data_IF_595652169351
#
_entry.id   IF_595652169351
#
_cell.length_a   1.000
_cell.length_b   1.000
_cell.length_c   1.000
_cell.angle_alpha   90.00
_cell.angle_beta   90.00
_cell.angle_gamma   90.00
#
_symmetry.space_group_name_H-M   'P 1'
#
loop_
_entity.id
_entity.type
_entity.pdbx_description
1 polymer ?
#
# COMPACT_ATOMS: atom_id res chain seq x y z
N UNK A 1 2.67 3.95 15.27
CA UNK A 1 2.26 4.84 13.70
C UNK A 1 2.93 5.38 13.40
N UNK A 2 3.73 4.60 12.19
CA UNK A 2 5.53 5.12 11.49
C UNK A 2 5.01 6.64 10.91
N UNK A 3 5.59 7.85 11.33
CA UNK A 3 5.84 9.16 10.92
C UNK A 3 7.01 9.42 9.91
N UNK A 4 6.89 8.43 8.80
CA UNK A 4 7.55 8.56 7.62
C UNK A 4 9.27 8.07 7.83
N UNK A 5 9.58 8.01 9.28
CA UNK A 5 10.61 7.60 9.64
C UNK A 5 11.25 5.94 9.73
N UNK A 6 11.55 6.00 7.68
CA UNK A 6 11.40 4.67 7.39
C UNK A 6 12.91 3.69 7.66
N UNK A 7 14.11 4.78 7.61
CA UNK A 7 14.91 4.20 8.33
C UNK A 7 15.62 4.01 9.33
N UNK A 8 15.05 4.25 10.32
CA UNK A 8 14.95 4.21 11.66
C UNK A 8 13.62 2.64 11.62
N UNK A 9 12.64 2.64 11.56
CA UNK A 9 11.88 1.66 11.29
C UNK A 9 12.79 0.33 10.47
N UNK A 10 13.04 0.35 9.98
CA UNK A 10 14.21 -0.88 8.99
C UNK A 10 15.38 -1.03 10.19
N UNK A 11 15.95 -0.47 10.70
CA UNK A 11 16.80 -0.46 11.84
C UNK A 11 16.26 -1.18 13.14
N UNK A 12 14.98 -0.71 13.73
CA UNK A 12 13.91 -1.66 14.42
C UNK A 12 13.49 -2.89 14.20
N UNK A 13 13.07 -3.03 12.74
CA UNK A 13 12.89 -4.45 12.35
C UNK A 13 14.21 -5.80 12.18
N UNK A 14 15.00 -5.05 11.42
CA UNK A 14 16.63 -5.70 11.96
C UNK A 14 16.93 -6.38 13.05
N UNK A 15 16.82 -5.46 14.00
CA UNK A 15 17.08 -6.43 15.62
C UNK A 15 16.10 -7.26 15.56
N UNK A 16 14.79 -6.99 15.06
CA UNK A 16 13.77 -7.82 15.58
C UNK A 16 14.25 -9.25 14.91
N UNK A 17 14.25 -9.24 13.67
CA UNK A 17 14.71 -10.75 12.86
C UNK A 17 15.98 -11.07 13.30
N UNK A 18 17.09 -9.76 13.71
CA UNK A 18 17.95 -11.12 14.47
C UNK A 18 17.94 -11.81 15.54
N UNK A 19 16.74 -10.88 16.73
CA UNK A 19 16.81 -11.60 17.79
C UNK A 19 15.77 -12.72 17.84
N UNK A 20 14.98 -12.66 16.67
CA UNK A 20 13.96 -14.04 16.31
C UNK A 20 14.07 -14.04 14.89
N UNK A 21 14.80 -15.22 14.87
CA UNK A 21 14.65 -15.32 13.45
C UNK A 21 13.81 -16.32 13.03
N UNK A 22 12.75 -17.14 13.90
CA UNK A 22 11.27 -17.70 13.34
C UNK A 22 10.50 -16.83 13.08
N UNK A 23 10.63 -15.47 13.62
CA UNK A 23 9.53 -14.75 13.22
C UNK A 23 9.49 -14.15 11.89
N UNK A 24 8.37 -14.33 11.13
CA UNK A 24 8.11 -14.21 9.66
C UNK A 24 7.75 -12.71 9.37
N UNK A 25 7.27 -12.22 10.30
CA UNK A 25 6.32 -10.80 10.18
C UNK A 25 7.37 -9.64 10.26
N UNK A 26 8.48 -9.91 10.78
CA UNK A 26 9.80 -8.63 10.95
C UNK A 26 10.18 -8.46 9.57
N UNK A 27 10.58 -9.64 9.10
CA UNK A 27 10.63 -9.60 7.40
C UNK A 27 10.30 -9.02 6.34
N UNK A 28 8.50 -9.00 6.46
CA UNK A 28 7.74 -8.45 6.15
C UNK A 28 7.67 -7.53 6.02
N UNK A 29 7.72 -6.89 7.13
CA UNK A 29 7.36 -5.44 7.59
C UNK A 29 8.39 -4.63 6.66
N UNK A 30 9.81 -5.15 7.47
CA UNK A 30 11.13 -4.90 6.94
C UNK A 30 11.37 -4.02 5.48
N UNK A 31 10.65 -5.62 4.79
CA UNK A 31 10.75 -5.54 3.22
C UNK A 31 9.81 -4.31 2.69
N UNK A 32 8.44 -4.08 3.34
CA UNK A 32 7.93 -2.31 2.64
C UNK A 32 8.61 -1.27 3.30
N UNK A 33 9.52 -1.44 4.51
CA UNK A 33 10.49 -0.04 4.46
C UNK A 33 11.54 -0.30 3.46
N UNK A 34 12.03 -1.08 3.27
CA UNK A 34 13.14 -1.05 2.26
C UNK A 34 12.39 -0.44 1.21
N UNK A 35 11.59 -0.85 0.44
CA UNK A 35 10.45 -0.42 -1.05
C UNK A 35 10.37 1.06 -0.58
N UNK A 36 9.81 1.29 0.34
CA UNK A 36 9.45 2.61 0.82
C UNK A 36 10.98 3.57 0.94
N UNK A 37 12.14 3.08 0.96
CA UNK A 37 12.98 3.97 1.38
C UNK A 37 13.77 3.56 -0.21
N UNK A 38 13.11 3.00 -1.43
CA UNK A 38 13.85 2.88 -2.78
C UNK A 38 15.34 1.83 -2.59
N UNK A 39 15.07 0.82 -1.55
CA UNK A 39 16.27 -0.22 -1.66
C UNK A 39 15.72 -1.82 -1.72
N UNK A 40 15.12 -1.86 -3.30
CA UNK A 40 14.29 -2.54 -3.26
C UNK A 40 15.33 -4.43 -3.25
N UNK A 41 16.98 -3.89 -3.33
CA UNK A 41 17.82 -5.18 -3.49
C UNK A 41 17.96 -5.51 -2.08
N UNK A 42 17.74 -5.49 -1.06
CA UNK A 42 17.75 -4.92 0.31
C UNK A 42 16.43 -6.09 0.81
N UNK A 43 15.22 -4.99 0.39
CA UNK A 43 14.00 -5.49 0.24
C UNK A 43 13.50 -7.13 0.05
N UNK A 44 14.38 -7.38 -0.89
CA UNK A 44 13.87 -9.24 -1.49
C UNK A 44 15.01 -9.68 -0.58
N UNK A 45 16.15 -9.22 -0.40
CA UNK A 45 17.13 -10.07 0.64
C UNK A 45 16.19 -10.31 1.87
N UNK A 46 16.06 -9.47 2.77
CA UNK A 46 15.30 -9.50 3.89
C UNK A 46 13.89 -10.54 3.71
N UNK A 47 13.29 -10.21 2.31
CA UNK A 47 12.30 -10.83 2.36
C UNK A 47 12.35 -12.99 2.25
N UNK A 48 13.74 -12.93 1.35
CA UNK A 48 14.00 -14.02 1.35
C UNK A 48 14.40 -15.05 2.99
N UNK A 49 14.54 -14.43 3.99
CA UNK A 49 15.03 -14.87 5.19
C UNK A 49 14.55 -16.17 5.72
N UNK A 50 12.75 -15.86 5.61
CA UNK A 50 12.22 -17.32 5.30
C UNK A 50 11.04 -17.48 4.47
N UNK A 51 10.80 -19.09 4.34
CA UNK A 51 9.74 -19.05 2.92
C UNK A 51 8.69 -18.55 3.46
N UNK A 52 7.83 -18.29 4.97
CA UNK A 52 7.14 -17.63 5.15
C UNK A 52 6.87 -16.16 4.97
N UNK A 53 7.93 -15.40 5.51
CA UNK A 53 8.00 -14.20 4.92
C UNK A 53 8.32 -13.70 3.34
N UNK A 54 9.28 -14.65 2.86
CA UNK A 54 8.82 -14.52 0.97
C UNK A 54 8.19 -14.47 0.51
N UNK A 55 6.91 -15.87 0.91
CA UNK A 55 5.54 -15.58 0.50
C UNK A 55 4.72 -14.44 1.00
N UNK A 56 4.76 -14.29 1.87
CA UNK A 56 4.14 -13.17 2.30
C UNK A 56 4.44 -11.24 1.48
N UNK A 57 5.43 -11.63 1.44
CA UNK A 57 6.24 -10.22 0.70
C UNK A 57 5.76 -10.03 -0.88
N UNK A 58 5.64 -11.47 -1.43
CA UNK A 58 5.56 -11.14 -3.33
C UNK A 58 4.23 -10.54 -3.41
N UNK A 59 3.66 -10.14 -2.65
CA UNK A 59 2.69 -9.19 -3.17
C UNK A 59 3.29 -7.83 -3.39
N UNK A 60 3.70 -7.55 -2.12
CA UNK A 60 4.56 -5.86 -2.26
C UNK A 60 5.65 -5.89 -3.81
N UNK A 61 6.62 -7.14 -3.72
CA UNK A 61 7.80 -7.14 -4.28
C UNK A 61 7.22 -6.98 -6.25
N UNK A 62 5.97 -7.76 -6.57
CA UNK A 62 5.76 -7.80 -7.47
C UNK A 62 4.75 -6.36 -8.46
N UNK A 63 4.27 -5.63 -6.96
CA UNK A 63 3.74 -4.03 -7.09
C UNK A 63 4.68 -3.29 -7.42
N UNK A 64 5.66 -3.39 -6.86
CA UNK A 64 6.95 -2.50 -6.49
C UNK A 64 7.72 -2.55 -8.22
N UNK A 65 7.79 -3.60 -8.76
CA UNK A 65 7.93 -4.00 -10.09
C UNK A 65 7.54 -3.96 -11.37
N UNK A 66 5.97 -3.01 -11.12
CA UNK A 66 4.91 -3.07 -11.59
C UNK A 66 4.35 -4.68 -12.76
N UNK A 67 4.73 -5.43 -12.09
CA UNK A 67 4.11 -7.10 -12.38
C UNK A 67 2.89 -7.15 -11.33
N UNK A 68 1.62 -6.51 -12.05
CA UNK A 68 0.50 -6.55 -11.63
C UNK A 68 0.18 -7.97 -11.48
N UNK A 69 -0.03 -8.88 -12.47
CA UNK A 69 -0.11 -10.43 -12.60
C UNK A 69 0.61 -11.19 -11.81
N UNK A 70 1.51 -11.18 -11.10
CA UNK A 70 2.16 -11.35 -10.15
C UNK A 70 1.80 -11.14 -8.87
N UNK A 71 1.23 -10.02 -8.50
CA UNK A 71 0.84 -9.54 -7.49
C UNK A 71 -0.56 -9.76 -6.98
N UNK A 72 -1.22 -9.89 -7.80
CA UNK A 72 -2.89 -10.57 -8.25
C UNK A 72 -2.73 -11.83 -7.85
N UNK A 73 -1.99 -12.81 -8.59
CA UNK A 73 -1.81 -14.26 -7.77
C UNK A 73 -1.34 -14.47 -6.23
N UNK A 74 -0.19 -13.97 -6.27
CA UNK A 74 0.25 -13.67 -5.02
C UNK A 74 -0.90 -13.20 -3.62
N UNK A 75 -1.56 -12.09 -3.93
CA UNK A 75 -2.72 -12.02 -3.13
C UNK A 75 -3.27 -12.53 -2.98
N UNK A 76 -4.15 -13.30 -3.86
CA UNK A 76 -5.16 -14.48 -3.95
C UNK A 76 -4.47 -15.83 -3.77
N UNK A 77 -3.83 -16.20 -3.55
CA UNK A 77 -2.42 -17.02 -3.47
C UNK A 77 -2.80 -16.92 -1.47
N UNK A 78 -2.61 -18.50 -1.07
CA UNK A 78 -2.63 -19.35 0.72
C UNK A 78 -2.28 -18.40 1.44
N UNK A 79 -1.35 -17.71 1.31
CA UNK A 79 -0.65 -16.77 2.07
C UNK A 79 -0.52 -15.22 1.87
N UNK A 80 -1.15 -14.70 0.67
CA UNK A 80 -1.17 -13.55 0.24
C UNK A 80 -1.76 -12.17 1.34
N UNK A 81 -2.01 -12.84 2.99
CA UNK A 81 -2.89 -12.09 3.39
C UNK A 81 -2.06 -12.46 5.11
N UNK A 82 -1.13 -12.92 5.03
CA UNK A 82 -0.62 -13.79 6.45
C UNK A 82 -0.12 -12.55 7.50
N UNK A 83 0.39 -11.31 7.02
CA UNK A 83 0.64 -10.36 7.97
C UNK A 83 -0.13 -9.18 7.30
N UNK A 84 -1.40 -9.05 6.65
CA UNK A 84 -1.40 -7.74 6.13
C UNK A 84 -3.24 -7.57 6.73
N UNK A 85 -2.83 -7.80 8.04
CA UNK A 85 -4.38 -8.01 8.77
C UNK A 85 -5.02 -6.28 8.84
N UNK A 86 -4.22 -5.62 9.40
CA UNK A 86 -4.38 -4.24 10.23
C UNK A 86 -3.67 -2.74 9.18
N UNK A 87 -2.64 -3.80 8.17
CA UNK A 87 -1.79 -2.48 7.59
C UNK A 87 -2.44 -2.64 5.96
N UNK A 88 -3.02 -3.36 6.01
CA UNK A 88 -3.45 -3.84 4.42
C UNK A 88 -2.16 -3.84 3.15
N UNK A 89 -1.08 -3.52 3.77
CA UNK A 89 0.11 -3.48 2.31
C UNK A 89 0.20 -3.12 1.15
N UNK A 90 -1.04 -2.33 0.84
CA UNK A 90 -1.37 -2.90 -1.10
C UNK A 90 -2.87 -4.18 -1.51
N UNK A 91 -2.55 -5.07 -0.55
CA UNK A 91 -3.38 -6.16 -1.04
C UNK A 91 -5.00 -6.03 -1.79
N UNK A 92 -5.39 -5.07 -1.25
CA UNK A 92 -7.02 -4.80 -2.41
C UNK A 92 -6.81 -3.99 -3.32
N UNK A 93 -5.74 -3.55 -3.41
CA UNK A 93 -4.67 -2.79 -4.69
C UNK A 93 -4.50 -4.16 -5.36
N UNK A 94 -3.63 -4.97 -4.99
CA UNK A 94 -3.19 -6.30 -6.06
C UNK A 94 -3.84 -6.85 -6.53
N UNK A 95 -5.34 -6.89 -5.39
CA UNK A 95 -6.78 -7.74 -5.83
C UNK A 95 -7.39 -7.09 -7.16
N UNK A 96 -7.72 -5.47 -7.17
CA UNK A 96 -8.26 -4.30 -7.67
C UNK A 96 -7.86 -4.90 -9.42
N UNK A 97 -6.19 -4.27 -9.18
CA UNK A 97 -5.29 -4.46 -10.21
C UNK A 97 -5.48 -5.40 -11.18
N UNK A 98 -5.60 -6.64 -10.72
CA UNK A 98 -5.98 -8.18 -10.89
C UNK A 98 -7.29 -8.13 -11.74
N UNK A 99 -7.88 -7.75 -11.06
CA UNK A 99 -9.67 -8.06 -11.66
C UNK A 99 -10.14 -6.93 -12.39
N UNK A 100 -9.38 -6.17 -12.45
CA UNK A 100 -9.78 -4.83 -13.27
C UNK A 100 -9.17 -4.97 -15.13
N UNK A 101 -7.55 -5.68 -14.59
CA UNK A 101 -6.66 -6.19 -16.19
C UNK A 101 -7.07 -7.34 -16.63
N UNK A 102 -7.81 -8.56 -15.94
CA UNK A 102 -8.44 -9.96 -16.33
C UNK A 102 -10.21 -10.01 -16.22
N UNK A 103 -11.03 -9.16 -15.83
CA UNK A 103 -12.19 -9.28 -16.25
C UNK A 103 -12.98 -9.80 -14.78
N UNK A 104 -11.76 -10.44 -13.90
CA UNK A 104 -12.30 -11.47 -12.96
C UNK A 104 -12.82 -10.78 -11.63
N UNK A 105 -13.89 -9.55 -11.79
CA UNK A 105 -14.55 -8.29 -11.10
C UNK A 105 -15.05 -9.02 -10.19
N UNK A 106 -16.13 -10.33 -10.19
CA UNK A 106 -17.21 -11.68 -9.37
C UNK A 106 -15.69 -11.57 -7.73
N UNK A 107 -14.67 -12.30 -8.49
CA UNK A 107 -13.72 -12.96 -7.96
C UNK A 107 -13.47 -12.12 -6.74
N UNK A 108 -12.87 -10.83 -8.01
CA UNK A 108 -11.74 -9.71 -6.59
C UNK A 108 -13.10 -8.83 -5.61
N UNK A 109 -13.81 -9.02 -5.82
CA UNK A 109 -14.96 -8.50 -5.11
C UNK A 109 -15.39 -9.36 -4.05
N UNK A 110 -15.31 -10.57 -4.23
CA UNK A 110 -15.92 -11.45 -3.38
C UNK A 110 -14.58 -12.10 -2.29
N UNK A 111 -13.22 -11.72 -2.98
CA UNK A 111 -11.86 -12.12 -2.10
C UNK A 111 -12.09 -10.84 -1.07
N UNK A 112 -11.96 -9.21 -1.33
CA UNK A 112 -11.99 -7.96 -0.60
C UNK A 112 -13.68 -8.22 0.50
N UNK A 113 -14.71 -9.20 -0.15
CA UNK A 113 -15.48 -8.43 0.82
C UNK A 113 -15.29 -9.47 1.87
N UNK A 114 -14.91 -11.18 1.53
CA UNK A 114 -15.11 -11.90 2.66
C UNK A 114 -13.89 -11.51 3.68
N UNK A 115 -12.52 -10.85 3.33
CA UNK A 115 -11.64 -10.37 4.26
C UNK A 115 -11.88 -9.43 5.07
N UNK A 116 -12.80 -8.44 4.64
CA UNK A 116 -13.01 -7.34 5.18
C UNK A 116 -14.97 -6.96 5.82
N UNK A 117 -15.24 -8.07 5.91
CA UNK A 117 -16.62 -8.73 6.06
C UNK A 117 -17.33 -7.63 5.50
N UNK A 118 -17.46 -7.22 4.28
CA UNK A 118 -18.57 -7.21 3.08
C UNK A 118 -19.51 -7.07 2.69
N UNK A 119 -20.83 -6.89 3.04
CA UNK A 119 -22.29 -7.61 2.31
C UNK A 119 -22.31 -7.14 0.91
N UNK A 120 -21.98 -8.12 -0.29
CA UNK A 120 -21.47 -7.42 -1.49
C UNK A 120 -23.01 -6.75 -2.06
N UNK A 121 -24.09 -7.28 -1.37
CA UNK A 121 -25.73 -6.74 -1.62
C UNK A 121 -25.59 -5.57 -1.26
N UNK A 122 -25.19 -5.22 -0.39
CA UNK A 122 -25.13 -3.18 0.41
C UNK A 122 -23.62 -3.46 0.96
N UNK A 123 -22.76 -2.78 0.41
CA UNK A 123 -21.55 -2.63 0.89
C UNK A 123 -21.96 -1.64 1.99
N UNK A 124 -21.05 -1.65 3.19
CA UNK A 124 -21.24 -0.45 4.32
C UNK A 124 -19.97 -0.59 4.95
N UNK A 125 -19.48 0.85 5.28
CA UNK A 125 -18.64 1.07 6.01
C UNK A 125 -18.94 2.15 7.49
N UNK A 126 -18.61 0.63 8.26
CA UNK A 126 -18.08 0.80 9.96
C UNK A 126 -17.39 0.68 10.47
N UNK A 127 -16.11 0.65 10.14
CA UNK A 127 -14.78 0.48 10.87
C UNK A 127 -13.46 1.22 9.77
N UNK A 128 -12.47 1.37 10.46
CA UNK A 128 -11.69 1.39 9.72
C UNK A 128 -10.75 1.21 8.65
N UNK A 129 -10.61 -1.00 8.78
CA UNK A 129 -9.82 -1.54 8.01
C UNK A 129 -11.14 -1.90 6.70
N UNK A 130 -12.48 -1.61 6.90
CA UNK A 130 -13.25 -1.48 5.85
C UNK A 130 -13.19 -0.42 4.73
N UNK A 131 -12.96 0.80 5.92
CA UNK A 131 -12.48 2.22 4.77
C UNK A 131 -11.40 2.52 3.70
N UNK A 132 -10.06 1.91 4.20
CA UNK A 132 -9.40 1.44 3.63
C UNK A 132 -9.21 0.48 2.49
N UNK A 133 -10.30 -0.54 2.31
CA UNK A 133 -10.64 -1.31 0.91
C UNK A 133 -11.67 -0.64 0.34
N UNK A 134 -12.18 -0.19 1.21
CA UNK A 134 -13.70 0.48 0.37
C UNK A 134 -13.10 0.71 -1.31
N UNK A 135 -12.03 1.87 -1.16
CA UNK A 135 -11.75 1.98 -2.83
C UNK A 135 -11.54 1.34 -4.01
N UNK A 136 -10.42 0.46 -3.26
CA UNK A 136 -10.50 -0.94 -4.14
C UNK A 136 -11.71 -1.53 -4.85
N UNK A 137 -12.50 -2.12 -3.16
CA UNK A 137 -14.18 -2.38 -3.77
C UNK A 137 -15.10 -2.00 -4.53
N UNK A 138 -15.03 -0.58 -4.58
CA UNK A 138 -15.97 0.90 -4.92
C UNK A 138 -15.24 0.44 -6.42
N UNK A 139 -14.35 0.75 -7.23
CA UNK A 139 -13.45 0.27 -8.43
C UNK A 139 -14.11 -0.73 -9.07
N UNK A 140 -14.05 -1.96 -8.29
CA UNK A 140 -14.18 -3.14 -8.94
C UNK A 140 -15.75 -3.05 -9.56
N UNK A 141 -16.50 -2.93 -7.89
CA UNK A 141 -17.72 -2.41 -8.88
C UNK A 141 -18.24 -1.69 -9.73
N UNK A 142 -17.92 -0.88 -10.31
CA UNK A 142 -18.06 0.22 -10.91
C UNK A 142 -17.23 -0.08 -12.44
N UNK A 143 -15.96 -1.28 -12.35
CA UNK A 143 -16.01 -2.29 -13.24
C UNK A 143 -16.69 -3.31 -14.08
N UNK A 144 -17.51 -3.55 -12.77
CA UNK A 144 -18.25 -5.13 -12.82
C UNK A 144 -19.79 -4.49 -13.66
N UNK A 145 -19.77 -3.32 -13.35
CA UNK A 145 -20.88 -2.27 -14.30
C UNK A 145 -22.29 -2.28 -13.34
N UNK A 146 -21.79 -1.74 -12.11
CA UNK A 146 -22.27 -1.83 -10.62
C UNK A 146 -22.08 -0.16 -10.27
N UNK A 147 -22.02 0.53 -10.89
CA UNK A 147 -21.39 1.94 -11.16
C UNK A 147 -22.05 2.83 -9.74
N UNK A 148 -23.15 2.76 -9.60
CA UNK A 148 -23.88 3.23 -8.59
C UNK A 148 -23.85 2.41 -7.66
N UNK A 149 -23.62 1.67 -7.46
CA UNK A 149 -23.32 0.73 -5.67
C UNK A 149 -21.60 0.87 -5.52
N UNK A 150 -21.04 1.51 -6.73
CA UNK A 150 -19.24 1.60 -6.06
C UNK A 150 -19.11 2.93 -5.74
N UNK A 151 -19.60 3.85 -6.72
CA UNK A 151 -19.94 5.28 -6.08
C UNK A 151 -20.44 5.60 -4.60
N UNK A 152 -21.54 5.06 -4.54
CA UNK A 152 -22.14 4.92 -3.32
C UNK A 152 -21.59 4.40 -2.17
N UNK A 153 -20.19 3.42 -2.11
CA UNK A 153 -19.17 2.92 -0.87
C UNK A 153 -18.40 3.75 -1.36
N UNK A 154 -17.55 4.30 -2.49
CA UNK A 154 -17.04 5.57 -2.42
C UNK A 154 -17.14 6.78 -1.62
N UNK A 155 -18.63 7.52 -1.82
CA UNK A 155 -19.00 8.83 -1.53
C UNK A 155 -19.25 8.36 0.33
N UNK A 156 -19.58 6.93 0.73
CA UNK A 156 -19.55 6.37 2.37
C UNK A 156 -18.46 6.28 2.94
N UNK A 157 -17.21 6.29 1.71
CA UNK A 157 -15.51 6.25 2.26
C UNK A 157 -15.39 7.86 2.71
N UNK A 158 -15.73 8.58 2.31
CA UNK A 158 -15.57 10.26 2.05
C UNK A 158 -16.19 10.31 3.54
N UNK A 159 -17.25 10.49 3.62
CA UNK A 159 -18.07 10.76 4.65
C UNK A 159 -18.37 9.99 6.28
N UNK A 160 -17.47 8.57 6.01
CA UNK A 160 -17.04 8.02 7.37
C UNK A 160 -15.50 8.56 7.79
N UNK A 161 -14.81 9.14 7.06
CA UNK A 161 -13.80 9.30 7.30
C UNK A 161 -13.70 11.30 8.16
N UNK A 162 -14.43 11.72 6.91
CA UNK A 162 -15.02 13.13 7.77
C UNK A 162 -15.69 12.87 9.08
N UNK A 163 -16.60 12.13 9.51
CA UNK A 163 -17.01 12.07 10.74
C UNK A 163 -15.96 11.32 11.96
N UNK A 164 -14.72 10.90 11.02
CA UNK A 164 -13.54 10.22 12.42
C UNK A 164 -12.35 10.80 12.20
N UNK A 165 -12.17 12.33 12.50
CA UNK A 165 -10.63 13.02 12.16
C UNK A 165 -10.02 12.56 13.46
N UNK A 166 -10.21 12.03 14.29
CA UNK A 166 -9.34 11.30 15.50
C UNK A 166 -8.27 10.20 14.80
N UNK A 167 -8.65 9.36 13.58
CA UNK A 167 -7.76 8.63 12.96
C UNK A 167 -6.76 9.25 12.62
N UNK A 168 -6.84 10.61 12.54
CA UNK A 168 -5.60 11.00 12.45
C UNK A 168 -4.48 10.94 11.37
N UNK A 169 -4.23 11.89 10.07
CA UNK A 169 -3.19 12.39 9.25
C UNK A 169 -2.46 11.38 8.30
N UNK A 170 -2.08 10.06 8.67
CA UNK A 170 -1.69 9.09 7.68
C UNK A 170 -2.32 8.34 6.54
N UNK A 171 -2.66 7.51 6.79
CA UNK A 171 -3.28 7.06 6.17
C UNK A 171 -4.87 7.45 5.15
N UNK A 172 -5.89 7.85 6.11
CA UNK A 172 -7.22 7.89 6.24
C UNK A 172 -7.49 9.27 5.16
N UNK A 173 -6.80 9.82 5.18
CA UNK A 173 -6.24 11.30 4.08
C UNK A 173 -6.24 10.83 2.55
N UNK A 174 -5.10 9.42 2.39
CA UNK A 174 -5.14 9.21 1.30
C UNK A 174 -5.90 8.01 0.60
N UNK A 175 -6.35 7.38 1.22
CA UNK A 175 -8.08 6.81 1.46
C UNK A 175 -9.04 7.44 0.86
N UNK A 176 -9.11 8.87 1.93
CA UNK A 176 -10.34 9.58 1.20
C UNK A 176 -9.70 10.09 -0.57
N UNK A 177 -8.63 10.71 -0.39
CA UNK A 177 -8.29 11.13 -1.86
C UNK A 177 -7.83 10.49 -3.09
N UNK A 178 -8.12 8.90 -2.54
CA UNK A 178 -8.33 8.05 -3.88
C UNK A 178 -10.02 7.59 -3.83
N UNK A 179 -10.78 7.89 -3.11
CA UNK A 179 -12.04 7.60 -3.09
C UNK A 179 -12.60 8.87 -4.25
N UNK A 180 -12.37 10.17 -3.98
CA UNK A 180 -12.76 11.24 -4.43
C UNK A 180 -12.31 11.31 -5.78
N UNK A 181 -10.74 10.69 -6.72
CA UNK A 181 -10.23 10.78 -6.94
C UNK A 181 -11.32 9.93 -8.42
N UNK A 182 -11.64 8.66 -7.57
CA UNK A 182 -12.74 7.67 -8.29
C UNK A 182 -13.97 8.22 -8.87
N UNK A 183 -14.52 9.36 -7.68
CA UNK A 183 -15.83 10.06 -7.91
C UNK A 183 -15.21 11.20 -8.78
N UNK A 184 -14.61 11.37 -9.15
CA UNK A 184 -14.20 12.27 -10.27
C UNK A 184 -13.98 13.75 -9.84
N UNK A 185 -13.56 13.35 -8.56
CA UNK A 185 -13.85 14.95 -7.96
C UNK A 185 -11.96 15.37 -7.90
N UNK A 186 -11.36 15.31 -9.17
CA UNK A 186 -9.90 15.66 -8.96
C UNK A 186 -9.58 16.35 -8.50
N UNK A 187 -9.61 17.93 -8.21
CA UNK A 187 -9.04 18.81 -7.40
C UNK A 187 -8.93 18.57 -5.98
N UNK A 188 -10.08 18.45 -5.37
CA UNK A 188 -10.60 17.76 -3.79
C UNK A 188 -8.91 16.31 -3.71
N UNK A 189 -9.42 15.64 -3.98
CA UNK A 189 -8.51 14.27 -4.52
C UNK A 189 -7.04 14.79 -4.39
N UNK A 190 -6.42 15.69 -5.29
CA UNK A 190 -4.81 16.14 -5.44
C UNK A 190 -4.23 16.91 -4.22
N UNK A 191 -5.79 17.62 -3.39
CA UNK A 191 -5.64 18.83 -2.32
C UNK A 191 -5.11 17.61 -1.24
N UNK A 192 -6.04 16.42 -1.08
CA UNK A 192 -5.82 15.72 0.25
C UNK A 192 -4.62 14.85 -0.33
N UNK A 193 -4.37 14.31 -1.27
CA UNK A 193 -2.91 13.78 -1.40
C UNK A 193 -2.23 14.51 -1.00
N UNK A 194 -1.94 15.75 -1.44
CA UNK A 194 -0.92 16.41 -1.08
C UNK A 194 -1.02 16.81 0.63
N UNK A 195 -1.77 17.04 1.26
CA UNK A 195 -1.79 17.04 2.68
C UNK A 195 -1.35 16.00 3.34
N UNK A 196 -1.77 14.37 2.61
CA UNK A 196 -1.50 12.83 3.67
C UNK A 196 0.10 13.10 3.29
N UNK A 197 0.98 13.71 2.17
CA UNK A 197 2.11 13.56 2.32
C UNK A 197 3.13 14.44 3.15
N UNK A 198 2.40 15.83 3.09
CA UNK A 198 2.71 16.71 3.97
C UNK A 198 2.64 17.13 5.38
N UNK A 199 1.18 16.96 5.75
CA UNK A 199 1.43 16.94 7.41
C UNK A 199 1.08 15.75 7.76
N UNK A 200 0.93 14.66 6.89
CA UNK A 200 0.64 13.37 7.68
C UNK A 200 1.85 12.36 7.61
N UNK A 201 2.92 13.29 6.93
CA UNK A 201 4.19 12.13 6.73
C UNK A 201 3.86 10.83 6.26
N UNK A 202 2.82 10.51 5.74
CA UNK A 202 2.49 9.03 4.82
C UNK A 202 3.48 9.00 3.73
N UNK A 203 4.35 8.49 3.87
CA UNK A 203 5.21 8.29 2.46
C UNK A 203 4.96 6.53 2.14
N UNK A 204 4.24 5.63 3.24
CA UNK A 204 4.12 4.21 3.06
C UNK A 204 3.80 4.26 1.90
N UNK A 205 4.47 3.56 1.26
CA UNK A 205 4.21 2.61 -0.36
C UNK A 205 3.61 3.50 -1.65
N UNK A 206 4.19 4.69 -0.81
CA UNK A 206 4.42 6.14 -1.97
C UNK A 206 5.19 5.95 -3.97
N UNK A 207 5.74 4.88 -3.92
CA UNK A 207 6.27 4.25 -4.75
C UNK A 207 4.72 3.68 -6.19
N UNK A 208 4.16 3.47 -5.13
CA UNK A 208 2.89 2.54 -5.74
C UNK A 208 1.78 3.42 -5.56
N UNK A 209 1.82 4.40 -5.11
CA UNK A 209 0.81 5.65 -5.81
C UNK A 209 1.30 6.51 -6.73
N UNK A 210 2.30 6.60 -6.57
CA UNK A 210 2.89 7.83 -7.59
C UNK A 210 3.23 7.27 -9.08
N UNK A 211 3.52 5.93 -8.80
CA UNK A 211 4.44 5.12 -10.46
C UNK A 211 3.24 3.71 -10.73
N UNK A 212 2.45 3.68 -9.86
CA UNK A 212 2.02 2.10 -10.21
C UNK A 212 0.18 2.49 -10.42
N UNK A 213 -0.34 3.15 -9.32
CA UNK A 213 -1.42 2.95 -9.11
C UNK A 213 -2.30 3.75 -10.47
N UNK A 214 -3.64 2.77 -11.04
CA UNK A 214 -4.17 2.74 -11.96
C UNK A 214 -5.17 4.65 -11.65
N UNK A 215 -5.36 4.17 -10.32
CA UNK A 215 -6.57 5.27 -10.22
C UNK A 215 -5.84 7.19 -10.63
N UNK A 216 -4.97 6.90 -10.31
CA UNK A 216 -4.14 8.22 -10.80
C UNK A 216 -3.45 8.46 -11.60
N UNK A 217 -3.36 7.68 -12.65
CA UNK A 217 -3.22 7.92 -14.08
C UNK A 217 -3.54 9.10 -14.94
N UNK A 218 -4.52 9.36 -14.45
CA UNK A 218 -4.98 11.00 -15.43
C UNK A 218 -4.55 12.16 -15.15
N UNK A 219 -3.52 12.32 -13.41
CA UNK A 219 -3.44 12.78 -12.97
C UNK A 219 -1.70 13.11 -13.12
N UNK A 220 -1.35 11.72 -14.09
CA UNK A 220 0.37 11.75 -13.79
C UNK A 220 0.82 13.38 -14.46
N UNK A 221 -0.36 14.05 -15.44
CA UNK A 221 0.44 14.89 -16.48
C UNK A 221 0.16 16.25 -15.88
N UNK A 222 -0.86 16.18 -14.47
CA UNK A 222 -0.80 17.84 -13.70
C UNK A 222 0.28 18.26 -12.89
N UNK A 223 0.96 19.17 -13.20
CA UNK A 223 1.58 19.71 -12.35
C UNK A 223 1.98 19.62 -10.90
N UNK A 224 0.35 19.86 -10.43
CA UNK A 224 0.31 19.18 -8.63
C UNK A 224 0.74 17.64 -8.68
N UNK A 225 0.39 16.89 -9.10
CA UNK A 225 0.46 15.55 -9.00
C UNK A 225 1.63 15.27 -9.00
N UNK A 226 2.73 15.98 -10.69
CA UNK A 226 4.10 16.21 -10.53
C UNK A 226 4.76 16.54 -9.22
N UNK A 227 4.32 17.44 -8.39
CA UNK A 227 4.96 18.03 -7.57
C UNK A 227 4.78 17.23 -6.23
N UNK A 228 3.85 16.59 -6.21
CA UNK A 228 3.23 15.16 -4.64
C UNK A 228 4.65 14.45 -4.81
N UNK A 229 4.68 13.89 -6.56
CA UNK A 229 5.41 12.82 -6.64
C UNK A 229 6.79 13.06 -6.18
N UNK A 230 7.41 14.83 -6.72
CA UNK A 230 8.92 14.76 -6.43
C UNK A 230 8.78 15.20 -4.50
N UNK A 231 8.09 15.25 -4.03
CA UNK A 231 7.92 15.46 -2.33
C UNK A 231 8.10 14.15 -1.98
N UNK A 232 7.70 12.97 -2.37
CA UNK A 232 8.03 11.79 -1.90
C UNK A 232 9.14 11.07 -2.29
N UNK A 233 9.44 11.55 -3.57
CA UNK A 233 10.87 11.42 -3.89
C UNK A 233 11.99 11.46 -2.97
N UNK A 234 11.85 12.61 -3.11
CA UNK A 234 12.75 13.57 -2.10
C UNK A 234 12.80 13.07 -0.42
N UNK A 235 11.43 12.69 0.01
CA UNK A 235 11.45 12.25 1.29
C UNK A 235 12.21 10.57 1.49
N UNK A 236 11.49 9.83 0.14
CA UNK A 236 12.65 8.42 0.11
C UNK A 236 14.25 8.82 0.15
N UNK A 237 14.60 9.43 -0.60
CA UNK A 237 16.11 9.73 -0.86
C UNK A 237 16.99 10.09 0.28
N UNK A 238 16.18 11.19 1.75
CA UNK A 238 16.62 11.37 2.71
C UNK A 238 16.35 10.19 3.52
N UNK A 239 15.76 9.51 3.23
CA UNK A 239 15.47 8.03 4.37
C UNK A 239 16.71 7.05 3.78
N UNK A 240 16.81 6.89 2.37
CA UNK A 240 18.29 6.02 2.00
C UNK A 240 18.70 6.77 2.97
N UNK A 241 19.61 7.84 2.50
CA UNK A 241 20.90 8.25 3.12
C UNK A 241 20.90 7.80 4.57
N UNK A 242 19.98 8.10 5.19
CA UNK A 242 19.46 7.68 6.36
C UNK A 242 20.25 6.26 7.05
N UNK A 243 19.80 5.93 6.29
CA UNK A 243 20.08 4.28 6.48
C UNK A 243 20.71 3.80 5.85
N UNK A 244 21.83 4.47 4.86
CA UNK A 244 23.45 4.16 4.04
C UNK A 244 24.23 4.62 5.45
N UNK A 245 23.64 5.90 6.39
CA UNK A 245 24.40 6.31 7.65
C UNK A 245 24.36 5.24 8.31
N UNK A 246 23.16 4.31 8.59
CA UNK A 246 22.76 3.36 9.54
C UNK A 246 23.97 2.12 9.48
N UNK A 247 24.05 1.58 8.47
CA UNK A 247 24.92 0.90 8.03
C UNK A 247 25.81 1.09 8.14
N UNK A 248 26.77 2.25 7.69
CA UNK A 248 28.16 2.56 8.38
C UNK A 248 28.98 2.20 9.33
N UNK A 249 27.06 2.49 10.51
CA UNK A 249 27.93 2.27 11.61
C UNK A 249 27.45 0.91 12.62
N UNK A 250 27.39 -0.01 11.33
CA UNK A 250 27.11 -0.99 11.59
C UNK A 250 25.64 -1.45 12.46
N UNK A 251 24.96 -0.43 12.40
CA UNK A 251 23.46 -0.74 13.13
C UNK A 251 22.17 -1.00 12.23
N UNK A 252 22.38 -1.79 10.90
CA UNK A 252 22.00 -2.09 10.07
C UNK A 252 22.53 -2.70 8.82
N UNK A 253 22.43 -4.29 8.81
CA UNK A 253 23.50 -5.01 7.78
C UNK A 253 23.46 -4.19 6.53
N UNK A 254 24.51 -4.89 5.87
CA UNK A 254 24.32 -4.39 4.37
C UNK A 254 23.79 -5.73 3.62
N UNK A 255 22.62 -5.34 3.08
CA UNK A 255 22.03 -7.00 2.39
C UNK A 255 22.47 -6.57 0.91
N UNK A 256 23.26 -7.87 0.23
CA UNK A 256 23.52 -7.95 -0.72
C UNK A 256 22.53 -8.62 -1.39
N UNK A 257 21.96 -8.76 -2.97
CA UNK A 257 21.04 -9.31 -3.78
C UNK A 257 20.94 -10.83 -3.19
N UNK A 258 19.83 -11.84 -3.15
CA UNK A 258 19.26 -12.52 -2.97
C UNK A 258 20.28 -13.31 -4.07
N UNK A 259 21.48 -14.08 -3.86
CA UNK A 259 22.09 -15.18 -4.93
C UNK A 259 20.31 -15.84 -5.74
N UNK A 260 20.42 -15.67 -7.07
CA UNK A 260 19.03 -16.68 -7.61
C UNK A 260 19.94 -18.24 -7.29
N UNK A 261 19.07 -19.05 -6.69
CA UNK A 261 19.83 -20.74 -6.91
C UNK A 261 18.63 -21.09 -7.74
#
# INVERSE_FOLDING_TARGET
MFHGETAEAIAKMERVTASDPQNPSAPHFATAFYLDADDPEAASAIAATTPASHDAARVLLAQYVGDWRGAGAAALGRRGFLFNVYQNFNWSEAVRDYAVNTGSYRQGAEAIATRFGFDLRNPRIDNIAKSTAAPALGDILIWSGERAKGEQLLAQTVQWIDAHPSYGLGGVKRTRAEAMMLLGQRDQALSDLRSSFETGHDIRQWWYVIDRDPVWAPARTDPRFQAIAELCRQAARGQRAKLDGLRHAGAVPLRAPAIRG
#
